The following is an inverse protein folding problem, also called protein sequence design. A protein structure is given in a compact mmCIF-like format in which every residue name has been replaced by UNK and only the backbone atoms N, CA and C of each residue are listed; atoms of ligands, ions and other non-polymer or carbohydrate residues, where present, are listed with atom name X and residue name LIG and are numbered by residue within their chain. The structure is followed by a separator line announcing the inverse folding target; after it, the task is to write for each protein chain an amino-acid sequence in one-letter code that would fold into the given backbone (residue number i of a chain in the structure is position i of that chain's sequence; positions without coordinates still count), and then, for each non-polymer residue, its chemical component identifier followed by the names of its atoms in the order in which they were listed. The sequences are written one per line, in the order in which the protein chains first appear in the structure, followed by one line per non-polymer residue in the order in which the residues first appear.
data_IF_308610514246
#
_entry.id   IF_308610514246
#
_cell.length_a   1.000
_cell.length_b   1.000
_cell.length_c   1.000
_cell.angle_alpha   90.00
_cell.angle_beta   90.00
_cell.angle_gamma   90.00
#
_symmetry.space_group_name_H-M   'P 1'
#
loop_
_entity.id
_entity.type
_entity.pdbx_description
1 polymer ?
#
# COMPACT_ATOMS: atom_id res chain seq x y z
N UNK A 1 11.11 5.94 3.50
CA UNK A 1 10.26 5.94 2.06
C UNK A 1 10.66 5.31 0.42
N UNK A 2 9.57 5.71 -0.15
CA UNK A 2 9.79 4.68 -1.44
C UNK A 2 9.67 5.42 -2.42
N UNK A 3 10.75 6.28 -3.68
CA UNK A 3 10.45 7.26 -4.39
C UNK A 3 10.39 6.75 -5.48
N UNK A 4 9.65 7.02 -6.69
CA UNK A 4 8.85 6.91 -7.79
C UNK A 4 7.42 5.94 -7.98
N UNK A 5 6.45 5.64 -6.80
CA UNK A 5 5.48 5.29 -6.62
C UNK A 5 4.53 6.43 -5.63
N UNK A 6 3.17 6.23 -6.04
CA UNK A 6 2.23 6.59 -5.45
C UNK A 6 1.04 5.51 -5.23
N UNK A 7 0.76 5.84 -3.93
CA UNK A 7 -0.37 5.37 -3.32
C UNK A 7 -1.82 5.35 -4.30
N UNK A 8 -2.10 4.10 -4.07
CA UNK A 8 -3.83 4.48 -4.91
C UNK A 8 -4.47 3.55 -4.21
N UNK A 9 -6.01 3.65 -4.39
CA UNK A 9 -7.03 2.52 -4.10
C UNK A 9 -7.59 1.94 -5.02
N UNK A 10 -6.94 1.23 -5.47
CA UNK A 10 -7.49 0.77 -6.95
C UNK A 10 -7.17 -0.57 -6.88
N UNK A 11 -7.21 -1.17 -5.93
CA UNK A 11 -7.45 -2.81 -5.86
C UNK A 11 -8.89 -3.36 -5.80
N UNK A 12 -9.34 -3.78 -6.19
CA UNK A 12 -10.99 -4.51 -5.89
C UNK A 12 -10.79 -5.04 -4.94
N UNK A 13 -12.09 -4.72 -4.03
CA UNK A 13 -12.58 -5.61 -2.74
C UNK A 13 -13.32 -6.76 -3.01
N UNK A 14 -13.32 -7.77 -2.54
CA UNK A 14 -14.34 -8.63 -2.85
C UNK A 14 -16.07 -8.54 -2.74
N UNK A 15 -15.81 -7.47 -1.50
CA UNK A 15 -16.94 -7.37 -1.05
C UNK A 15 -18.11 -6.51 -1.77
N UNK A 16 -17.57 -5.90 -2.71
CA UNK A 16 -17.99 -4.86 -3.36
C UNK A 16 -16.70 -3.61 -4.90
N UNK A 17 -16.81 -4.93 -5.60
CA UNK A 17 -15.50 -4.89 -6.72
C UNK A 17 -15.69 -3.44 -8.15
N UNK A 18 -16.87 -2.57 -7.61
CA UNK A 18 -17.42 -1.79 -8.50
C UNK A 18 -17.09 -0.49 -7.71
N UNK A 19 -16.77 -0.64 -6.67
CA UNK A 19 -16.70 1.13 -5.43
C UNK A 19 -15.41 0.66 -4.69
N UNK A 20 -15.49 -0.65 -4.22
CA UNK A 20 -14.71 0.05 -2.88
C UNK A 20 -13.19 -0.64 -3.60
N UNK A 21 -11.74 0.23 -3.19
CA UNK A 21 -10.41 -0.16 -2.66
C UNK A 21 -9.93 -0.56 -2.06
N UNK A 22 -9.15 -1.19 -1.99
CA UNK A 22 -7.82 -1.73 -1.27
C UNK A 22 -6.53 -0.85 -1.63
N UNK A 23 -5.74 -0.39 -0.46
CA UNK A 23 -4.47 0.20 -1.49
C UNK A 23 -3.52 -0.45 -1.76
N UNK A 24 -2.97 0.03 -2.73
CA UNK A 24 -1.95 -0.16 -4.36
C UNK A 24 -0.84 0.94 -3.99
N UNK A 25 -0.15 0.54 -4.78
CA UNK A 25 1.19 1.59 -5.45
C UNK A 25 1.35 0.99 -6.95
N UNK A 26 1.32 2.11 -7.09
CA UNK A 26 1.46 2.66 -8.65
C UNK A 26 3.03 2.95 -9.69
N UNK A 27 3.78 3.02 -10.13
CA UNK A 27 4.71 4.15 -10.35
C UNK A 27 4.32 5.16 -10.85
N UNK A 28 5.00 6.13 -10.43
CA UNK A 28 5.02 7.84 -10.66
C UNK A 28 5.96 8.42 -10.38
N UNK A 29 7.09 8.60 -11.18
CA UNK A 29 8.44 8.99 -11.04
C UNK A 29 8.60 10.58 -9.55
N UNK A 30 7.49 11.22 -10.04
CA UNK A 30 7.03 12.34 -8.96
C UNK A 30 6.83 12.24 -8.29
N UNK A 31 6.42 11.26 -7.08
CA UNK A 31 5.35 10.83 -5.46
C UNK A 31 6.13 10.23 -4.85
N UNK A 32 6.17 9.95 -3.78
CA UNK A 32 6.71 8.97 -2.88
C UNK A 32 5.52 8.52 -2.34
N UNK A 33 6.05 7.21 -1.78
CA UNK A 33 4.83 6.11 -0.63
C UNK A 33 5.92 6.40 0.72
N UNK A 34 5.26 6.27 2.22
CA UNK A 34 6.05 6.53 3.17
C UNK A 34 4.96 5.22 3.55
N UNK A 35 5.61 4.36 4.52
CA UNK A 35 5.16 3.13 4.87
C UNK A 35 6.11 2.35 6.05
N UNK A 36 5.48 1.87 7.28
CA UNK A 36 6.35 0.81 7.70
C UNK A 36 7.50 -0.60 6.86
N UNK A 37 8.70 -0.45 7.66
CA UNK A 37 9.59 -1.34 6.93
C UNK A 37 9.52 -2.55 8.53
N UNK A 38 9.09 -3.58 8.10
CA UNK A 38 9.40 -5.07 9.01
C UNK A 38 10.39 -6.04 8.79
N UNK A 39 10.76 -6.38 9.75
CA UNK A 39 12.22 -7.55 9.44
C UNK A 39 10.92 -8.77 9.85
N UNK A 40 11.12 -9.69 9.13
CA UNK A 40 10.03 -10.91 9.14
C UNK A 40 11.14 -12.24 8.79
N UNK A 41 10.61 -13.24 8.99
CA UNK A 41 10.97 -14.56 8.88
C UNK A 41 10.64 -14.60 7.44
N UNK A 42 11.11 -15.74 6.96
CA UNK A 42 10.84 -16.54 5.86
C UNK A 42 9.11 -17.59 6.03
N UNK A 43 9.61 -17.88 6.81
CA UNK A 43 7.92 -18.99 7.25
C UNK A 43 7.08 -17.68 7.78
N UNK A 44 7.28 -16.29 7.64
CA UNK A 44 5.98 -15.77 8.24
C UNK A 44 6.31 -14.73 6.41
N UNK A 45 6.46 -14.78 5.49
CA UNK A 45 6.60 -14.34 4.36
C UNK A 45 5.37 -15.19 3.54
N UNK A 46 5.80 -16.73 4.07
CA UNK A 46 4.44 -17.32 3.21
C UNK A 46 2.92 -17.06 4.01
N UNK A 47 2.57 -16.65 4.80
CA UNK A 47 1.99 -16.27 5.69
C UNK A 47 1.21 -15.34 5.05
N UNK A 48 2.41 -14.32 5.18
CA UNK A 48 2.07 -12.43 4.21
C UNK A 48 1.10 -13.35 2.72
N UNK A 49 1.61 -14.03 2.04
CA UNK A 49 1.48 -14.61 0.88
C UNK A 49 0.39 -15.52 0.51
N UNK A 50 -0.27 -15.60 1.89
CA UNK A 50 -1.72 -16.10 2.00
C UNK A 50 -2.49 -15.09 2.07
N UNK A 51 -2.23 -14.10 3.04
CA UNK A 51 -3.03 -12.94 3.11
C UNK A 51 -3.23 -12.04 2.01
N UNK A 52 -2.35 -11.80 1.52
CA UNK A 52 -2.52 -10.64 -0.32
C UNK A 52 -2.74 -11.43 -1.06
N UNK A 53 -3.35 -13.16 -0.71
CA UNK A 53 -3.76 -13.85 -2.01
C UNK A 53 -2.35 -14.04 -3.19
N UNK A 54 -1.27 -13.65 -2.79
CA UNK A 54 -0.21 -14.22 -3.95
C UNK A 54 -0.55 -15.30 -4.51
N UNK A 55 -0.35 -15.47 -5.95
CA UNK A 55 0.22 -14.63 -6.91
C UNK A 55 -1.02 -14.19 -7.47
N UNK A 56 -2.00 -14.61 -7.06
CA UNK A 56 -3.46 -14.20 -8.22
C UNK A 56 -4.06 -12.75 -7.41
N UNK A 57 -4.20 -12.02 -6.32
CA UNK A 57 -4.05 -11.34 -6.09
C UNK A 57 -3.42 -9.92 -5.95
N UNK A 58 -1.97 -10.18 -5.46
CA UNK A 58 -1.08 -9.58 -5.66
C UNK A 58 -0.18 -10.42 -5.84
N UNK A 59 1.39 -9.53 -6.60
CA UNK A 59 2.23 -10.17 -6.86
C UNK A 59 3.44 -9.06 -5.96
N UNK A 60 4.29 -9.83 -5.19
CA UNK A 60 5.57 -9.67 -5.00
C UNK A 60 6.75 -9.46 -5.29
N UNK A 61 6.77 -7.89 -5.06
CA UNK A 61 7.73 -7.32 -6.12
C UNK A 61 9.16 -6.80 -4.85
N UNK A 62 10.43 -6.54 -5.44
CA UNK A 62 11.69 -6.01 -4.50
C UNK A 62 11.39 -4.34 -4.99
N UNK A 63 11.73 -3.96 -3.76
CA UNK A 63 11.49 -1.95 -4.18
C UNK A 63 13.31 -1.60 -3.07
N UNK A 64 13.36 -0.40 -3.90
CA UNK A 64 14.44 0.06 -2.75
C UNK A 64 13.87 0.90 -2.24
N UNK A 65 14.09 1.21 -0.79
CA UNK A 65 13.59 2.34 0.22
C UNK A 65 14.40 2.76 1.20
N UNK A 66 14.89 4.21 1.55
CA UNK A 66 15.03 5.02 1.92
C UNK A 66 14.52 4.77 3.37
N UNK A 67 15.44 4.84 4.33
CA UNK A 67 15.06 4.53 6.00
C UNK A 67 15.17 6.11 6.77
N UNK A 68 14.73 6.80 7.54
CA UNK A 68 14.32 8.10 8.46
C UNK A 68 16.60 8.77 8.56
N UNK A 69 17.23 7.48 8.53
CA UNK A 69 18.22 7.60 8.80
C UNK A 69 19.05 7.72 7.37
N UNK A 70 18.41 7.32 5.91
CA UNK A 70 19.44 7.95 4.83
C UNK A 70 19.79 6.51 4.50
N UNK A 71 19.58 5.47 4.80
CA UNK A 71 20.09 4.19 5.02
C UNK A 71 19.35 3.86 3.62
N UNK A 72 19.65 3.14 2.48
CA UNK A 72 19.03 2.15 1.41
C UNK A 72 19.03 1.29 2.30
N UNK A 73 17.60 0.63 2.19
CA UNK A 73 17.47 -0.66 2.33
C UNK A 73 16.68 -1.82 1.06
N UNK A 74 16.55 -2.78 0.66
CA UNK A 74 16.06 -4.03 -0.27
C UNK A 74 15.38 -4.83 0.74
N UNK A 75 13.59 -4.10 0.13
CA UNK A 75 12.48 -4.63 0.75
C UNK A 75 11.68 -5.29 0.06
N UNK A 76 10.64 -6.35 0.23
CA UNK A 76 9.30 -6.86 -0.61
C UNK A 76 8.50 -6.11 -0.08
N UNK A 77 8.01 -5.77 -1.44
CA UNK A 77 6.30 -5.25 -1.15
C UNK A 77 5.41 -6.18 -2.10
N UNK A 78 3.92 -5.71 -2.23
CA UNK A 78 2.83 -6.40 -2.62
C UNK A 78 2.02 -5.37 -3.55
N UNK A 79 2.04 -5.54 -4.82
CA UNK A 79 1.18 -4.84 -6.06
C UNK A 79 0.30 -5.34 -6.77
N UNK A 80 -0.73 -4.72 -6.98
CA UNK A 80 -2.11 -5.79 -7.21
C UNK A 80 -2.00 -5.72 -8.76
N UNK A 81 -2.29 -7.58 -8.64
CA UNK A 81 -2.65 -7.60 -10.43
C UNK A 81 -3.77 -6.76 -11.14
N UNK A 82 -2.85 -6.77 -12.87
CA UNK A 82 -4.05 -5.66 -13.21
C UNK A 82 -5.29 -6.38 -13.15
N UNK A 83 -5.95 -7.34 -13.73
CA UNK A 83 -6.90 -7.86 -13.21
C UNK A 83 -7.77 -7.67 -12.66
N UNK A 84 -6.80 -7.70 -11.11
CA UNK A 84 -7.51 -7.20 -10.05
C UNK A 84 -7.62 -5.57 -9.70
N UNK A 85 -7.80 -4.81 -10.68
CA UNK A 85 -7.41 -3.03 -10.07
C UNK A 85 -8.60 -2.35 -11.24
N UNK A 86 -9.28 -1.26 -10.64
CA UNK A 86 -10.29 -0.93 -11.24
C UNK A 86 -10.23 0.23 -11.22
N UNK A 87 -11.00 1.35 -12.13
CA UNK A 87 -11.17 2.17 -11.95
C UNK A 87 -11.91 3.03 -10.90
N UNK A 88 -11.84 4.53 -10.47
CA UNK A 88 -12.94 5.12 -9.66
C UNK A 88 -13.26 4.25 -8.06
N UNK A 89 -12.06 3.45 -7.67
CA UNK A 89 -12.86 3.27 -6.60
C UNK A 89 -11.60 3.28 -5.46
N UNK A 90 -13.03 3.37 -4.36
CA UNK A 90 -12.86 4.42 -3.17
C UNK A 90 -12.21 3.65 -1.59
N UNK A 91 -11.67 3.50 -1.01
CA UNK A 91 -11.63 3.08 0.42
C UNK A 91 -12.77 3.76 1.08
N UNK A 92 -12.91 2.60 2.39
CA UNK A 92 -13.83 2.36 3.03
C UNK A 92 -13.48 3.45 4.55
N UNK A 93 -14.03 4.30 4.74
CA UNK A 93 -13.34 5.28 6.19
C UNK A 93 -13.16 4.26 7.20
N UNK A 94 -13.41 3.02 7.34
CA UNK A 94 -12.79 2.30 8.53
C UNK A 94 -11.48 1.23 7.87
N UNK A 95 -11.61 1.07 6.63
CA UNK A 95 -9.92 0.94 6.09
C UNK A 95 -8.86 2.13 5.79
N UNK A 96 -9.52 3.36 5.60
CA UNK A 96 -8.48 4.57 5.92
C UNK A 96 -8.23 4.72 7.34
N UNK A 97 -9.11 4.34 8.36
CA UNK A 97 -8.86 4.95 9.51
C UNK A 97 -7.63 3.66 9.90
N UNK A 98 -7.61 2.26 9.50
CA UNK A 98 -6.55 1.42 9.81
C UNK A 98 -5.05 1.94 9.17
N UNK A 99 -5.20 2.59 8.25
CA UNK A 99 -4.20 2.77 7.29
C UNK A 99 -3.63 4.28 8.38
N UNK A 100 -4.37 5.13 8.95
CA UNK A 100 -3.95 6.15 8.93
C UNK A 100 -3.70 6.05 10.94
N UNK A 101 -3.66 4.93 11.16
CA UNK A 101 -3.29 4.59 12.86
C UNK A 101 -1.86 4.52 12.72
N UNK A 102 -1.47 3.99 11.45
CA UNK A 102 0.46 4.45 11.52
C UNK A 102 0.61 6.04 11.38
N UNK A 103 0.12 7.03 12.06
CA UNK A 103 0.15 8.18 12.17
C UNK A 103 1.74 8.46 13.07
N UNK A 104 2.01 8.04 13.82
CA UNK A 104 3.47 7.75 14.69
C UNK A 104 4.31 7.58 13.84
N UNK A 105 4.33 6.87 12.84
CA UNK A 105 5.95 6.73 11.29
C UNK A 105 5.28 7.45 10.49
N UNK A 106 4.82 8.08 10.21
CA UNK A 106 4.53 8.81 9.10
C UNK A 106 4.98 10.48 9.20
N UNK A 107 5.34 11.40 8.36
CA UNK A 107 5.75 12.37 8.27
C UNK A 107 4.61 13.06 8.39
N UNK A 108 3.90 14.47 9.06
CA UNK A 108 3.24 15.34 9.12
C UNK A 108 2.53 15.01 7.88
N UNK A 109 2.98 15.81 6.66
CA UNK A 109 2.72 16.38 5.96
C UNK A 109 2.39 15.07 4.64
N UNK A 110 2.42 13.71 4.66
CA UNK A 110 2.16 12.46 4.52
C UNK A 110 0.60 11.82 5.40
N UNK A 111 1.29 12.20 6.66
CA UNK A 111 -0.57 11.69 7.12
C UNK A 111 -1.53 12.46 6.86
N UNK A 112 -1.29 14.19 6.46
CA UNK A 112 -2.50 14.67 6.06
C UNK A 112 -3.05 14.70 4.52
N UNK A 113 -1.93 14.50 3.92
CA UNK A 113 -2.27 13.83 2.61
C UNK A 113 -2.80 12.41 2.28
N UNK A 114 -3.05 11.40 3.33
CA UNK A 114 -3.31 9.84 3.46
C UNK A 114 -4.66 10.70 3.76
N UNK A 115 -5.23 11.05 4.69
CA UNK A 115 -6.29 11.84 5.47
C UNK A 115 -7.79 12.65 4.72
N UNK A 116 -6.76 13.63 3.81
CA UNK A 116 -7.66 13.93 2.40
C UNK A 116 -8.12 12.92 1.24
N UNK A 117 -7.87 11.51 1.44
CA UNK A 117 -8.32 10.69 1.00
C UNK A 117 -9.76 11.03 0.69
N UNK A 118 -10.69 10.79 -0.25
CA UNK A 118 -11.98 10.71 -0.27
C UNK A 118 -12.38 8.79 0.19
N UNK A 119 -13.70 8.97 1.02
CA UNK A 119 -13.67 7.63 0.93
C UNK A 119 -15.04 7.38 0.49
N UNK A 120 -15.26 5.63 0.34
CA UNK A 120 -16.74 5.25 -0.04
C UNK A 120 -18.39 6.26 0.75
N UNK A 121 -18.24 6.09 1.75
CA UNK A 121 -18.52 6.26 2.59
C UNK A 121 -17.98 7.34 4.13
#
# INVERSE_FOLDING_TARGET
MLGGWKLVFNKRADADPERQGYANIVEDPTKIVEGVLYEISEDDFEKLDRYEGYPNHYNRIKIEVILDTGEKVVAETYIAQKEKTGSNLLPTREYLERLLSAKPFLSPEYYERLKSQRTLD
#
